data_IF_649797862363
#
_entry.id   IF_649797862363
#
_cell.length_a   1.000
_cell.length_b   1.000
_cell.length_c   1.000
_cell.angle_alpha   90.00
_cell.angle_beta   90.00
_cell.angle_gamma   90.00
#
_symmetry.space_group_name_H-M   'P 1'
#
loop_
_entity.id
_entity.type
_entity.pdbx_description
1 polymer ?
#
# COMPACT_ATOMS: atom_id res chain seq x y z
N UNK A 1 1.26 21.80 36.14
CA UNK A 1 1.20 19.73 35.77
C UNK A 1 -0.39 20.28 34.25
N UNK A 2 0.46 20.30 33.39
CA UNK A 2 -0.96 20.13 32.51
C UNK A 2 -1.35 18.45 32.42
N UNK A 3 -2.51 18.34 32.35
CA UNK A 3 -3.24 17.03 32.22
C UNK A 3 -2.84 16.41 31.03
N UNK A 4 -2.12 15.15 30.52
CA UNK A 4 -1.39 14.04 29.18
C UNK A 4 -2.82 13.47 29.01
N UNK A 5 -3.08 13.98 28.22
CA UNK A 5 -4.42 13.61 27.31
C UNK A 5 -3.76 12.03 26.69
N UNK A 6 -4.24 11.07 27.15
CA UNK A 6 -4.10 9.73 26.49
C UNK A 6 -5.51 9.71 25.78
N UNK A 7 -5.02 9.55 24.36
CA UNK A 7 -5.89 9.47 23.36
C UNK A 7 -5.59 7.94 22.87
N UNK A 8 -6.25 7.28 23.81
CA UNK A 8 -6.22 5.52 23.18
C UNK A 8 -6.96 5.21 21.74
N UNK A 9 -6.14 5.28 21.00
CA UNK A 9 -6.56 4.89 19.53
C UNK A 9 -7.17 3.39 19.67
N UNK A 10 -7.89 3.08 19.71
CA UNK A 10 -8.57 1.94 19.48
C UNK A 10 -9.00 1.83 17.95
N UNK A 11 -7.66 1.14 16.99
CA UNK A 11 -7.94 0.81 16.09
C UNK A 11 -9.33 -0.32 15.90
N UNK A 12 -10.14 0.40 15.05
CA UNK A 12 -11.62 -0.10 14.58
C UNK A 12 -10.66 -1.08 13.63
N UNK A 13 -10.80 -2.05 13.34
CA UNK A 13 -10.47 -3.20 12.48
C UNK A 13 -12.58 -2.90 11.77
N UNK A 14 -12.22 -2.08 10.82
CA UNK A 14 -13.98 -1.99 9.98
C UNK A 14 -14.09 -3.52 9.74
N UNK A 15 -15.09 -4.47 10.30
CA UNK A 15 -15.64 -5.23 9.90
C UNK A 15 -16.60 -4.75 9.22
N UNK A 16 -16.49 -4.87 7.52
CA UNK A 16 -17.77 -4.37 6.62
C UNK A 16 -19.12 -4.84 7.42
N UNK A 17 -20.13 -4.34 7.53
CA UNK A 17 -21.79 -4.17 8.20
C UNK A 17 -22.14 -5.32 7.00
N UNK A 18 -22.05 -6.36 6.58
CA UNK A 18 -22.55 -7.16 5.91
C UNK A 18 -24.16 -7.29 7.11
N UNK A 19 -25.11 -7.01 6.08
CA UNK A 19 -26.47 -7.19 7.20
C UNK A 19 -26.32 -8.52 7.90
N UNK A 20 -27.37 -8.28 8.99
CA UNK A 20 -27.16 -9.56 10.06
C UNK A 20 -28.32 -10.12 9.44
N UNK A 21 -28.20 -10.94 8.33
CA UNK A 21 -28.79 -12.47 8.50
C UNK A 21 -28.04 -13.24 9.76
N UNK A 22 -28.80 -14.28 10.31
CA UNK A 22 -28.02 -15.37 11.54
C UNK A 22 -26.87 -16.03 10.58
N UNK A 23 -25.66 -15.42 10.76
CA UNK A 23 -24.24 -15.74 10.28
C UNK A 23 -24.74 -17.27 10.65
N UNK A 24 -24.42 -18.22 9.74
CA UNK A 24 -24.04 -19.48 9.16
C UNK A 24 -22.82 -19.81 10.33
N UNK A 25 -22.04 -20.67 10.73
CA UNK A 25 -20.82 -20.82 11.09
C UNK A 25 -20.20 -21.27 9.93
N UNK A 26 -18.93 -20.26 10.28
CA UNK A 26 -17.94 -19.74 9.54
C UNK A 26 -17.41 -21.44 9.09
N UNK A 27 -16.92 -20.94 7.83
CA UNK A 27 -16.05 -22.25 7.25
C UNK A 27 -14.91 -22.94 7.80
N UNK A 28 -14.07 -21.94 8.37
CA UNK A 28 -12.88 -22.50 9.44
C UNK A 28 -12.96 -21.47 9.90
N UNK A 29 -12.28 -21.48 11.42
CA UNK A 29 -11.90 -20.71 12.33
C UNK A 29 -10.08 -20.79 12.29
N UNK A 30 -9.17 -19.96 12.23
CA UNK A 30 -7.62 -19.77 12.10
C UNK A 30 -6.98 -18.85 13.27
N UNK A 31 -6.07 -19.69 13.79
CA UNK A 31 -4.93 -18.66 14.46
C UNK A 31 -3.68 -18.57 14.16
N UNK A 32 -2.55 -17.73 14.66
CA UNK A 32 -1.27 -17.63 14.14
C UNK A 32 -0.93 -17.54 15.22
N UNK A 33 0.90 -17.93 15.18
CA UNK A 33 1.79 -17.78 15.96
C UNK A 33 3.07 -17.41 15.30
N UNK A 34 3.25 -16.06 15.74
CA UNK A 34 2.99 -15.37 17.18
C UNK A 34 1.62 -14.87 16.20
N UNK A 35 0.90 -14.55 17.83
CA UNK A 35 -0.45 -14.26 17.76
C UNK A 35 -0.44 -12.65 18.15
N UNK A 36 0.72 -11.82 17.74
CA UNK A 36 0.93 -10.46 17.73
C UNK A 36 2.52 -10.44 17.84
N UNK A 37 3.03 -8.82 17.28
CA UNK A 37 4.31 -9.01 17.27
C UNK A 37 4.40 -7.39 16.69
N UNK A 38 5.69 -7.21 16.54
CA UNK A 38 6.06 -6.35 15.81
C UNK A 38 7.28 -6.75 14.71
N UNK A 39 7.73 -6.18 13.67
CA UNK A 39 8.32 -6.43 12.85
C UNK A 39 9.10 -5.57 12.06
N UNK A 40 10.67 -5.45 11.86
CA UNK A 40 10.87 -4.43 11.17
C UNK A 40 10.61 -5.19 9.54
N UNK A 41 10.13 -4.24 8.65
CA UNK A 41 9.79 -4.14 7.61
C UNK A 41 10.86 -4.79 6.41
N UNK A 42 10.80 -5.54 5.70
CA UNK A 42 11.63 -6.40 5.23
C UNK A 42 12.47 -7.66 5.76
N UNK A 43 12.41 -7.70 7.26
CA UNK A 43 13.28 -8.42 7.74
C UNK A 43 12.33 -10.02 7.38
N UNK A 44 12.74 -11.24 8.13
CA UNK A 44 12.90 -12.65 7.77
C UNK A 44 11.88 -13.07 8.91
N UNK A 45 10.97 -13.86 9.33
CA UNK A 45 10.65 -14.44 10.24
C UNK A 45 9.85 -15.89 9.64
N UNK A 46 9.64 -16.56 10.95
CA UNK A 46 8.88 -17.84 11.11
C UNK A 46 7.19 -17.64 11.42
N UNK A 47 6.34 -18.11 10.58
CA UNK A 47 5.18 -17.63 11.03
C UNK A 47 4.56 -19.42 11.31
N UNK A 48 3.18 -19.74 12.20
CA UNK A 48 2.67 -20.67 12.15
C UNK A 48 0.98 -20.70 11.94
N UNK A 49 0.65 -20.66 11.12
CA UNK A 49 -1.14 -20.47 10.81
C UNK A 49 -1.51 -22.40 11.12
N UNK A 50 -2.42 -21.87 12.25
CA UNK A 50 -3.39 -23.09 12.48
C UNK A 50 -4.65 -23.08 12.10
N UNK A 51 -5.42 -23.85 11.39
CA UNK A 51 -6.55 -23.04 10.38
C UNK A 51 -7.56 -24.53 11.53
N UNK A 52 -9.21 -24.69 11.93
CA UNK A 52 -9.35 -25.71 11.97
C UNK A 52 -11.18 -25.43 11.37
N UNK A 53 -11.15 -26.36 10.75
CA UNK A 53 -12.81 -26.55 9.92
C UNK A 53 -13.57 -26.75 10.87
N UNK A 54 -14.92 -26.03 10.73
CA UNK A 54 -16.18 -25.41 10.92
C UNK A 54 -17.09 -26.34 10.39
N UNK A 55 -17.36 -26.65 9.28
CA UNK A 55 -18.06 -26.85 8.66
C UNK A 55 -17.35 -27.88 7.09
N UNK A 56 -18.44 -28.75 6.75
CA UNK A 56 -17.89 -29.85 5.48
C UNK A 56 -17.19 -29.47 4.76
N UNK A 57 -16.19 -29.39 4.19
CA UNK A 57 -15.41 -29.22 2.86
C UNK A 57 -15.04 -30.08 1.88
N UNK A 58 -16.50 -30.29 0.90
CA UNK A 58 -16.37 -31.77 0.12
C UNK A 58 -14.98 -31.76 -1.09
N UNK A 59 -14.71 -32.59 -1.66
CA UNK A 59 -13.49 -32.99 -2.40
C UNK A 59 -13.79 -31.61 -3.83
N UNK A 60 -12.47 -31.05 -4.32
CA UNK A 60 -12.68 -29.85 -4.74
C UNK A 60 -12.57 -28.79 -4.36
N UNK A 61 -13.06 -28.70 -3.02
CA UNK A 61 -12.70 -26.94 -2.12
C UNK A 61 -11.43 -26.80 -2.42
N UNK A 62 -11.18 -25.42 -2.44
CA UNK A 62 -9.76 -24.92 -2.15
C UNK A 62 -9.93 -23.80 -1.34
N UNK A 63 -8.99 -23.79 -0.23
CA UNK A 63 -8.14 -23.01 0.68
C UNK A 63 -7.32 -22.54 0.59
N UNK A 64 -7.19 -20.62 0.43
CA UNK A 64 -5.86 -20.06 0.19
C UNK A 64 -5.09 -19.51 1.26
N UNK A 65 -3.94 -19.55 1.58
CA UNK A 65 -2.91 -18.60 2.04
C UNK A 65 -2.53 -17.47 1.00
N UNK A 66 -2.27 -16.40 1.75
CA UNK A 66 -1.53 -14.73 1.35
C UNK A 66 -1.39 -14.63 2.36
N UNK A 67 0.19 -15.04 2.41
CA UNK A 67 1.11 -14.11 3.67
C UNK A 67 1.63 -12.85 3.68
N UNK A 68 1.81 -11.82 4.28
CA UNK A 68 1.79 -10.53 4.76
C UNK A 68 3.67 -10.18 3.42
N UNK A 69 3.59 -10.31 2.30
CA UNK A 69 4.25 -10.12 1.13
C UNK A 69 4.23 -8.72 0.25
N UNK A 70 4.44 -8.05 -0.18
CA UNK A 70 4.20 -7.12 -0.89
C UNK A 70 5.46 -7.10 -2.17
N UNK A 71 6.43 -7.84 -2.29
CA UNK A 71 7.11 -8.15 -3.62
C UNK A 71 8.11 -9.31 -3.57
N UNK A 72 7.74 -10.35 -3.46
CA UNK A 72 8.48 -11.75 -3.34
C UNK A 72 9.65 -11.82 -4.42
N UNK A 73 10.84 -11.10 -4.16
CA UNK A 73 12.19 -11.76 -5.12
C UNK A 73 12.44 -13.07 -4.85
N UNK A 74 11.51 -13.87 -4.02
CA UNK A 74 11.81 -15.09 -4.13
C UNK A 74 10.67 -16.00 -3.42
N UNK A 75 10.38 -17.12 -4.29
CA UNK A 75 8.98 -17.81 -3.82
C UNK A 75 9.44 -18.93 -2.88
N UNK A 76 8.04 -18.67 -1.64
CA UNK A 76 8.31 -19.86 -0.62
C UNK A 76 8.27 -21.15 -1.46
N UNK A 77 8.94 -21.95 -1.13
CA UNK A 77 9.05 -23.61 -1.92
C UNK A 77 8.25 -24.29 -1.09
N UNK A 78 7.96 -25.50 -1.62
CA UNK A 78 7.20 -26.68 -0.79
C UNK A 78 8.08 -27.58 -0.76
N UNK A 79 9.67 -27.70 -1.80
CA UNK A 79 10.67 -28.64 -1.15
C UNK A 79 11.78 -27.78 -0.60
N UNK A 80 12.56 -28.27 0.43
CA UNK A 80 13.51 -27.55 1.10
C UNK A 80 14.25 -26.49 0.36
N UNK A 81 14.71 -25.35 1.18
CA UNK A 81 15.68 -24.65 0.58
C UNK A 81 17.13 -25.15 0.29
N UNK A 82 17.19 -24.80 -1.66
CA UNK A 82 18.71 -25.42 -1.79
C UNK A 82 19.67 -24.62 -1.44
N UNK A 83 21.27 -25.55 -1.09
CA UNK A 83 22.17 -24.82 -0.45
C UNK A 83 22.62 -23.92 -1.01
N UNK A 84 22.89 -23.49 -2.69
CA UNK A 84 22.82 -22.69 -3.38
C UNK A 84 22.05 -20.97 -3.33
N UNK A 85 20.77 -21.27 -2.30
CA UNK A 85 19.71 -20.27 -2.15
C UNK A 85 19.62 -19.92 -0.65
N UNK A 86 20.69 -19.86 0.30
CA UNK A 86 20.37 -18.99 2.01
C UNK A 86 19.41 -18.18 1.58
N UNK A 87 18.73 -18.92 2.81
CA UNK A 87 17.66 -17.56 2.74
C UNK A 87 16.28 -17.64 1.97
N UNK A 88 15.89 -18.73 1.09
CA UNK A 88 14.79 -18.68 0.78
C UNK A 88 13.67 -18.84 1.23
N UNK A 89 12.19 -18.56 1.44
CA UNK A 89 11.37 -19.01 2.12
C UNK A 89 10.84 -20.00 1.98
N UNK A 90 10.26 -21.19 3.04
CA UNK A 90 10.13 -22.33 2.86
C UNK A 90 8.69 -22.43 3.12
N UNK A 91 7.58 -23.19 2.88
CA UNK A 91 6.14 -24.29 3.33
C UNK A 91 6.17 -25.26 3.64
N UNK A 92 6.14 -25.50 5.00
CA UNK A 92 5.59 -26.64 5.09
C UNK A 92 4.16 -26.59 5.74
N UNK A 93 3.67 -28.28 5.88
CA UNK A 93 2.22 -28.24 6.42
C UNK A 93 1.82 -29.71 6.70
N UNK A 94 1.55 -29.61 7.88
CA UNK A 94 0.88 -30.82 8.68
C UNK A 94 -0.63 -31.01 9.29
N UNK A 95 -1.47 -32.17 8.25
CA UNK A 95 -3.01 -32.15 8.25
C UNK A 95 -3.86 -33.24 9.51
N UNK A 96 -4.23 -32.60 10.33
CA UNK A 96 -4.78 -33.54 11.89
C UNK A 96 -6.14 -33.77 11.27
N UNK A 97 -6.29 -34.82 11.67
CA UNK A 97 -7.63 -35.25 11.37
C UNK A 97 -8.33 -35.60 12.82
N UNK A 98 -9.93 -35.10 13.13
CA UNK A 98 -10.29 -35.30 14.43
C UNK A 98 -10.73 -36.95 14.46
N UNK A 99 -10.95 -37.50 13.58
CA UNK A 99 -11.32 -39.10 13.58
C UNK A 99 -10.26 -39.67 11.99
N UNK A 100 -10.10 -41.15 12.17
CA UNK A 100 -9.23 -41.65 11.23
C UNK A 100 -9.95 -41.30 9.69
N UNK A 101 -9.11 -40.56 9.63
CA UNK A 101 -10.05 -40.21 7.50
C UNK A 101 -9.35 -40.53 6.65
N UNK A 102 -10.10 -40.10 4.93
CA UNK A 102 -8.47 -40.63 4.36
C UNK A 102 -8.45 -39.23 3.32
N UNK A 103 -9.07 -38.21 3.47
CA UNK A 103 -8.29 -37.01 2.99
C UNK A 103 -7.49 -36.55 2.66
N UNK A 104 -7.24 -36.22 1.81
CA UNK A 104 -5.77 -35.38 1.08
C UNK A 104 -5.54 -33.49 1.16
N UNK A 105 -5.00 -33.47 0.55
CA UNK A 105 -4.71 -31.85 0.41
C UNK A 105 -3.71 -32.38 -0.90
N UNK A 106 -3.67 -31.72 -1.96
CA UNK A 106 -2.91 -31.63 -3.20
C UNK A 106 -2.62 -29.48 -3.15
N UNK A 107 -1.16 -29.49 -2.73
CA UNK A 107 -0.57 -28.03 -1.50
C UNK A 107 0.33 -27.42 -3.46
N UNK A 108 -0.17 -26.34 -3.70
CA UNK A 108 0.70 -25.85 -4.86
C UNK A 108 0.98 -24.27 -4.27
N UNK A 109 1.93 -23.49 -4.72
CA UNK A 109 2.75 -22.58 -4.05
C UNK A 109 1.94 -22.18 -5.76
N UNK A 110 1.52 -20.96 -5.77
CA UNK A 110 0.31 -20.16 -7.61
C UNK A 110 1.02 -19.20 -7.04
N UNK A 111 1.91 -18.81 -8.50
CA UNK A 111 1.34 -17.26 -9.23
C UNK A 111 0.03 -17.07 -10.20
N UNK A 112 -0.14 -15.56 -9.25
CA UNK A 112 -1.50 -15.58 -9.86
C UNK A 112 -1.34 -14.42 -11.17
N UNK A 113 -1.57 -14.91 -12.22
CA UNK A 113 -1.57 -14.39 -13.70
C UNK A 113 -2.97 -14.12 -14.20
N UNK A 114 -3.63 -12.86 -13.86
CA UNK A 114 -4.91 -12.83 -14.13
C UNK A 114 -5.26 -12.33 -15.59
N UNK A 115 -4.36 -12.76 -16.33
CA UNK A 115 -4.36 -13.10 -18.09
C UNK A 115 -3.66 -13.90 -18.41
N UNK A 116 -4.15 -14.87 -19.40
CA UNK A 116 -3.62 -16.06 -19.42
C UNK A 116 -2.27 -15.38 -20.69
N UNK A 117 -1.39 -16.02 -21.38
CA UNK A 117 -0.68 -16.46 -22.12
C UNK A 117 -0.75 -14.77 -23.16
N UNK A 118 -0.02 -14.39 -23.19
CA UNK A 118 1.17 -14.38 -23.09
C UNK A 118 2.18 -13.20 -22.41
N UNK A 119 1.59 -12.73 -21.27
CA UNK A 119 1.99 -11.87 -20.34
C UNK A 119 2.96 -12.69 -19.31
N UNK A 120 3.87 -13.36 -19.32
CA UNK A 120 4.23 -14.23 -18.24
C UNK A 120 5.30 -13.93 -17.53
N UNK A 121 5.52 -12.30 -17.79
CA UNK A 121 6.80 -12.11 -17.09
C UNK A 121 7.09 -10.33 -15.95
N UNK A 122 5.65 -10.10 -15.54
CA UNK A 122 5.51 -8.93 -14.70
C UNK A 122 4.68 -8.95 -13.58
N UNK A 123 5.12 -9.47 -12.62
CA UNK A 123 4.89 -9.21 -10.97
C UNK A 123 3.86 -9.79 -10.51
N UNK A 124 3.39 -11.54 -9.99
CA UNK A 124 2.69 -11.99 -9.54
C UNK A 124 2.31 -12.05 -8.24
N UNK A 125 1.08 -11.87 -7.33
CA UNK A 125 1.01 -12.51 -6.29
C UNK A 125 0.88 -14.13 -6.25
N UNK A 126 1.44 -13.89 -4.84
CA UNK A 126 1.98 -15.33 -4.48
C UNK A 126 1.00 -16.08 -3.07
N UNK A 127 0.44 -16.72 -3.45
CA UNK A 127 -0.78 -17.77 -2.82
C UNK A 127 -0.01 -19.14 -2.34
N UNK A 128 -0.45 -19.82 -1.21
CA UNK A 128 0.09 -21.11 -1.05
C UNK A 128 -2.13 -21.88 -1.22
N UNK A 129 -2.33 -22.61 -1.97
CA UNK A 129 -3.44 -23.19 -2.33
C UNK A 129 -3.20 -24.66 -2.15
N UNK A 130 -4.36 -25.25 -1.15
CA UNK A 130 -4.75 -25.92 -0.76
C UNK A 130 -5.93 -26.87 -0.81
N UNK A 131 -5.72 -28.14 -2.21
CA UNK A 131 -7.30 -28.46 -2.99
C UNK A 131 -7.44 -29.63 -1.73
N UNK A 132 -8.92 -29.60 -1.29
CA UNK A 132 -9.43 -30.90 -0.71
C UNK A 132 -9.51 -32.27 -1.99
N UNK A 133 -8.67 -33.15 -1.31
CA UNK A 133 -8.62 -34.81 -2.09
C UNK A 133 -9.22 -35.75 -1.61
N UNK A 134 -9.35 -36.99 -2.34
CA UNK A 134 -9.99 -37.66 -1.98
C UNK A 134 -11.29 -38.34 -1.00
N UNK A 135 -11.25 -37.33 0.09
CA UNK A 135 -11.98 -37.49 0.88
C UNK A 135 -12.73 -35.65 1.27
N UNK A 136 -13.57 -35.68 1.72
CA UNK A 136 -13.55 -34.25 2.48
C UNK A 136 -12.82 -34.07 3.64
N UNK A 137 -12.72 -32.73 3.91
CA UNK A 137 -12.54 -32.24 5.49
C UNK A 137 -13.73 -32.01 6.23
N UNK A 138 -14.05 -32.75 7.53
CA UNK A 138 -14.89 -32.75 8.39
C UNK A 138 -14.39 -31.48 9.90
N UNK A 139 -15.74 -31.04 10.26
CA UNK A 139 -15.25 -30.18 11.51
C UNK A 139 -14.54 -30.78 12.25
N UNK A 140 -13.61 -30.11 12.94
CA UNK A 140 -12.43 -30.31 13.74
C UNK A 140 -11.37 -31.06 13.16
N UNK A 141 -11.25 -31.28 11.95
CA UNK A 141 -10.17 -31.23 11.34
C UNK A 141 -9.41 -29.92 11.14
N UNK A 142 -8.02 -30.24 11.31
CA UNK A 142 -6.91 -29.12 11.70
C UNK A 142 -5.95 -29.30 10.65
N UNK A 143 -5.43 -28.23 10.04
CA UNK A 143 -4.39 -27.54 9.51
C UNK A 143 -3.21 -26.57 9.81
N UNK A 144 -1.92 -27.48 10.16
CA UNK A 144 -0.72 -26.39 10.39
C UNK A 144 -0.19 -26.11 9.14
N UNK A 145 0.30 -25.18 8.96
CA UNK A 145 1.11 -24.29 7.88
C UNK A 145 1.84 -23.57 8.47
N UNK A 146 3.19 -23.50 8.31
CA UNK A 146 4.32 -23.19 8.68
C UNK A 146 5.40 -22.41 7.45
N UNK A 147 5.28 -20.87 7.70
CA UNK A 147 6.38 -20.29 6.24
C UNK A 147 7.60 -19.79 7.42
N UNK A 148 8.83 -20.53 6.88
CA UNK A 148 9.97 -20.09 7.30
C UNK A 148 10.40 -19.30 6.56
N UNK A 149 11.61 -18.49 7.41
CA UNK A 149 12.16 -17.52 6.66
C UNK A 149 11.24 -16.35 5.65
N UNK A 150 10.08 -16.53 6.02
CA UNK A 150 9.00 -15.50 5.10
C UNK A 150 9.64 -14.23 5.55
N UNK A 151 10.14 -13.33 4.03
CA UNK A 151 10.10 -11.70 4.32
C UNK A 151 8.71 -11.40 4.88
N UNK A 152 8.76 -10.13 5.55
CA UNK A 152 7.73 -9.53 6.24
C UNK A 152 7.18 -8.45 4.81
N UNK A 153 6.38 -7.94 4.74
CA UNK A 153 5.92 -6.75 4.26
C UNK A 153 6.62 -5.28 4.37
N UNK A 154 6.87 -4.84 3.05
CA UNK A 154 7.88 -3.13 3.18
C UNK A 154 7.34 -1.95 2.73
N UNK A 155 5.77 -2.10 3.04
CA UNK A 155 5.26 -1.09 2.80
C UNK A 155 4.96 -0.17 4.42
N UNK A 156 5.74 0.95 4.75
CA UNK A 156 5.64 1.67 5.58
C UNK A 156 6.07 3.15 5.36
N UNK A 157 5.29 3.69 3.91
CA UNK A 157 5.14 5.52 3.76
C UNK A 157 4.07 5.54 4.41
N UNK A 158 3.16 4.65 5.03
CA UNK A 158 2.38 5.92 6.06
C UNK A 158 2.68 7.13 6.47
N UNK A 159 2.08 7.96 6.89
CA UNK A 159 1.86 9.36 7.86
C UNK A 159 1.88 8.75 9.16
N UNK A 160 1.39 8.56 9.68
CA UNK A 160 1.32 8.00 11.10
C UNK A 160 1.61 6.65 10.80
N UNK A 161 2.74 6.72 11.77
CA UNK A 161 3.10 5.02 11.87
C UNK A 161 2.61 4.00 12.10
N UNK A 162 1.76 4.54 13.25
CA UNK A 162 0.45 3.38 13.85
C UNK A 162 -0.34 2.38 12.84
N UNK A 163 -0.32 2.94 11.68
CA UNK A 163 -0.90 2.21 10.52
C UNK A 163 -0.31 1.40 9.52
N UNK A 164 0.96 1.67 9.53
CA UNK A 164 2.55 0.18 9.16
C UNK A 164 1.62 -0.72 9.99
N UNK A 165 0.99 -1.55 9.11
CA UNK A 165 1.07 -3.04 9.46
C UNK A 165 0.74 -4.50 8.37
N UNK A 166 0.77 -5.24 8.96
CA UNK A 166 0.48 -6.49 7.75
C UNK A 166 -0.21 -7.77 8.50
N UNK A 167 -1.07 -8.39 7.22
CA UNK A 167 -1.58 -9.24 7.61
C UNK A 167 -1.52 -10.60 6.90
N UNK A 168 -1.91 -11.76 7.35
CA UNK A 168 -2.36 -12.96 6.12
C UNK A 168 -3.87 -12.49 6.19
N UNK A 169 -3.56 -13.00 4.41
CA UNK A 169 -5.25 -12.85 4.21
C UNK A 169 -5.28 -14.86 4.20
N UNK A 170 -6.37 -15.59 5.00
CA UNK A 170 -7.15 -16.86 5.02
C UNK A 170 -8.42 -16.50 3.78
N UNK A 171 -8.17 -17.41 2.81
CA UNK A 171 -9.76 -17.74 1.98
C UNK A 171 -10.26 -19.03 2.08
N UNK A 172 -11.49 -19.05 1.87
CA UNK A 172 -12.33 -20.48 1.49
C UNK A 172 -12.84 -20.26 0.20
N UNK A 173 -12.96 -20.84 -0.64
CA UNK A 173 -13.81 -21.37 -1.77
C UNK A 173 -14.35 -23.26 -2.35
N UNK A 174 -15.50 -23.36 -1.46
CA UNK A 174 -16.31 -24.55 -1.06
C UNK A 174 -16.26 -25.24 -2.65
N UNK A 175 -16.12 -26.11 -2.56
CA UNK A 175 -16.24 -27.25 -4.08
C UNK A 175 -17.77 -26.71 -4.68
N UNK A 176 -17.69 -26.55 -6.05
CA UNK A 176 -18.63 -25.78 -6.81
C UNK A 176 -18.90 -24.93 -6.59
N UNK A 177 -18.43 -23.78 -5.37
CA UNK A 177 -18.87 -22.29 -5.40
C UNK A 177 -17.42 -21.47 -6.58
N UNK A 178 -17.70 -20.18 -6.72
CA UNK A 178 -17.34 -19.57 -8.01
C UNK A 178 -16.20 -18.19 -6.83
N UNK A 179 -16.75 -17.78 -5.67
CA UNK A 179 -16.26 -17.36 -4.68
C UNK A 179 -15.25 -17.43 -3.40
N UNK A 180 -14.41 -16.84 -3.48
CA UNK A 180 -13.31 -16.77 -1.96
C UNK A 180 -14.50 -15.73 -0.97
N UNK A 181 -14.08 -16.57 0.41
CA UNK A 181 -14.77 -16.13 1.63
C UNK A 181 -13.76 -15.88 2.69
N UNK A 182 -13.41 -14.76 2.75
CA UNK A 182 -12.55 -14.34 3.57
C UNK A 182 -12.69 -15.11 5.25
N UNK A 183 -11.58 -15.75 5.74
CA UNK A 183 -11.76 -15.81 6.69
C UNK A 183 -11.59 -15.04 7.84
N UNK A 184 -12.23 -14.54 8.75
CA UNK A 184 -11.99 -13.50 9.50
C UNK A 184 -11.65 -14.09 11.11
N UNK A 185 -10.90 -13.27 12.02
CA UNK A 185 -9.96 -13.20 13.12
C UNK A 185 -8.52 -13.49 12.94
N UNK A 186 -8.13 -13.11 12.23
CA UNK A 186 -6.48 -12.93 11.92
C UNK A 186 -5.62 -11.91 12.50
N UNK A 187 -4.84 -12.44 13.23
CA UNK A 187 -3.97 -11.23 13.58
C UNK A 187 -3.39 -10.02 12.63
N UNK A 188 -3.39 -8.95 12.95
CA UNK A 188 -2.51 -8.41 12.57
C UNK A 188 -0.92 -7.88 12.93
N UNK A 189 -0.13 -7.32 12.31
CA UNK A 189 0.96 -7.49 12.71
C UNK A 189 1.35 -5.61 12.63
N UNK A 190 2.44 -5.05 13.46
CA UNK A 190 2.74 -4.16 13.15
C UNK A 190 4.40 -4.14 12.68
N UNK A 191 4.16 -3.01 11.78
CA UNK A 191 5.47 -2.90 11.12
C UNK A 191 6.21 -2.09 11.64
N UNK A 192 7.45 -1.87 11.95
CA UNK A 192 8.73 -0.82 12.07
C UNK A 192 9.13 -0.45 10.98
N UNK A 193 9.31 0.69 10.55
CA UNK A 193 10.31 1.12 9.88
C UNK A 193 11.56 0.93 10.01
N UNK A 194 12.48 0.22 8.89
CA UNK A 194 13.55 -0.41 8.98
C UNK A 194 14.75 1.37 9.23
N UNK A 195 16.01 1.27 9.85
CA UNK A 195 16.61 2.11 9.78
C UNK A 195 17.35 2.93 7.97
N UNK A 196 17.17 4.54 8.18
CA UNK A 196 17.93 5.52 6.85
C UNK A 196 18.52 4.24 6.45
N UNK A 197 18.67 4.26 4.99
CA UNK A 197 19.46 3.72 4.01
C UNK A 197 20.31 5.11 3.04
N UNK A 198 19.65 5.80 3.03
CA UNK A 198 19.89 6.94 2.30
C UNK A 198 19.14 8.25 2.28
N UNK A 199 19.32 9.44 1.72
CA UNK A 199 18.89 10.80 1.84
C UNK A 199 18.28 10.85 0.20
N UNK A 200 17.33 12.40 0.54
CA UNK A 200 17.13 12.14 -0.94
C UNK A 200 16.17 13.78 -0.63
N UNK A 201 16.75 14.45 -2.35
CA UNK A 201 16.33 15.76 -1.84
C UNK A 201 14.99 15.76 -3.46
N UNK A 202 13.90 16.49 -3.22
CA UNK A 202 13.30 17.16 -4.70
C UNK A 202 12.81 18.70 -4.15
N UNK A 203 12.88 18.53 -5.59
CA UNK A 203 12.60 20.19 -5.71
C UNK A 203 12.22 20.28 -7.22
N UNK A 204 11.11 21.42 -7.34
CA UNK A 204 10.43 21.82 -8.90
C UNK A 204 11.46 21.88 -9.92
N UNK A 205 11.52 21.34 -11.36
CA UNK A 205 12.24 21.41 -12.33
C UNK A 205 12.38 22.78 -12.60
N UNK A 206 11.70 23.38 -12.65
CA UNK A 206 11.97 24.93 -13.48
C UNK A 206 11.78 25.48 -12.32
N UNK A 207 12.14 27.33 -11.69
CA UNK A 207 11.29 28.52 -10.91
C UNK A 207 12.20 29.35 -11.88
N UNK A 208 11.79 30.64 -11.42
CA UNK A 208 11.83 31.92 -11.73
C UNK A 208 12.82 32.61 -11.23
N UNK A 209 13.88 33.04 -11.59
CA UNK A 209 15.38 33.73 -10.48
C UNK A 209 14.59 34.90 -9.87
N UNK A 210 15.17 34.52 -8.44
CA UNK A 210 14.40 35.18 -7.44
C UNK A 210 13.03 34.98 -6.82
N UNK A 211 12.61 34.18 -7.38
CA UNK A 211 11.42 33.55 -6.75
C UNK A 211 11.66 32.39 -5.31
N UNK A 212 10.64 32.65 -4.54
CA UNK A 212 10.87 31.48 -3.56
C UNK A 212 10.47 30.24 -3.95
N UNK A 213 10.35 28.91 -3.71
CA UNK A 213 10.52 27.73 -3.72
C UNK A 213 10.49 27.15 -2.59
N UNK A 214 9.79 25.82 -2.52
CA UNK A 214 9.84 24.53 -1.63
C UNK A 214 10.87 23.23 -1.87
N UNK A 215 11.81 22.76 -1.72
CA UNK A 215 12.17 21.82 -1.67
C UNK A 215 11.90 20.86 -0.01
N UNK A 216 11.50 18.87 -1.02
CA UNK A 216 11.57 18.02 0.32
C UNK A 216 13.14 17.69 0.39
N UNK A 217 13.15 17.73 1.66
CA UNK A 217 14.93 16.70 1.98
C UNK A 217 13.93 15.12 3.23
N UNK A 218 14.49 14.02 2.56
CA UNK A 218 13.95 13.17 3.02
C UNK A 218 15.05 11.91 3.66
N UNK A 219 15.15 11.40 4.84
CA UNK A 219 15.68 10.15 4.93
C UNK A 219 14.57 8.83 4.98
N UNK A 220 15.35 8.28 3.74
CA UNK A 220 14.52 6.66 2.80
C UNK A 220 15.55 6.10 3.39
N UNK A 221 14.55 4.75 3.56
CA UNK A 221 14.98 3.34 3.83
C UNK A 221 15.35 2.64 2.98
N UNK A 222 15.82 0.76 2.97
CA UNK A 222 16.26 0.15 1.74
C UNK A 222 14.96 0.34 0.47
N UNK A 223 13.74 0.13 1.20
CA UNK A 223 12.71 -0.02 0.00
C UNK A 223 11.91 1.75 -0.26
N UNK A 224 12.64 2.64 -0.32
CA UNK A 224 12.17 3.41 -0.71
C UNK A 224 10.85 4.92 0.21
N UNK A 225 10.73 4.06 1.55
CA UNK A 225 9.86 4.75 2.33
C UNK A 225 10.76 6.01 3.13
N UNK A 226 10.15 6.76 3.91
CA UNK A 226 10.83 7.78 4.67
C UNK A 226 10.77 7.09 5.80
N UNK A 227 11.65 7.39 6.90
CA UNK A 227 11.90 6.60 7.89
C UNK A 227 12.11 7.74 8.93
N UNK A 228 11.18 7.89 9.92
CA UNK A 228 11.80 9.00 11.18
C UNK A 228 13.23 7.68 12.32
N UNK A 229 13.87 6.60 11.70
CA UNK A 229 14.95 6.05 11.72
C UNK A 229 15.66 6.44 11.21
N UNK A 230 15.79 7.59 11.62
CA UNK A 230 17.14 8.95 11.28
C UNK A 230 17.31 9.81 11.93
N UNK A 231 18.03 10.49 12.77
CA UNK A 231 18.02 11.35 13.82
C UNK A 231 19.47 11.88 13.78
N UNK A 232 19.35 13.34 12.73
CA UNK A 232 20.77 14.10 12.84
C UNK A 232 20.66 14.87 11.40
N UNK A 233 21.97 16.15 11.04
CA UNK A 233 21.85 16.99 10.22
C UNK A 233 22.20 16.51 8.90
N UNK A 234 21.25 16.76 7.59
CA UNK A 234 21.34 16.76 6.46
C UNK A 234 21.80 17.73 6.23
N UNK A 235 23.30 18.15 5.48
CA UNK A 235 24.13 19.18 4.88
C UNK A 235 23.09 19.22 3.62
N UNK A 236 23.53 20.30 2.88
CA UNK A 236 22.65 21.25 1.81
C UNK A 236 23.60 22.40 1.05
N UNK A 237 23.97 21.71 -0.18
CA UNK A 237 24.74 22.81 -0.67
C UNK A 237 24.00 22.89 -2.49
N UNK A 238 24.49 24.47 -2.89
CA UNK A 238 24.17 24.40 -4.14
C UNK A 238 25.00 25.63 -5.07
N UNK A 239 24.96 25.58 -6.05
CA UNK A 239 26.29 25.95 -7.15
C UNK A 239 26.00 26.72 -7.53
N UNK A 240 24.71 27.49 -6.98
CA UNK A 240 24.13 29.20 -7.31
C UNK A 240 24.93 29.87 -5.57
N UNK A 241 25.80 30.44 -5.89
CA UNK A 241 26.77 31.08 -4.72
C UNK A 241 25.89 32.33 -4.39
N UNK A 242 24.90 32.64 -5.02
CA UNK A 242 23.85 33.75 -4.57
C UNK A 242 22.52 33.08 -3.94
N UNK A 243 22.30 31.89 -3.92
CA UNK A 243 21.13 31.39 -3.54
C UNK A 243 20.67 31.46 -1.95
N UNK A 244 20.05 31.51 -1.64
CA UNK A 244 19.10 31.42 -0.22
C UNK A 244 18.56 29.82 0.03
N UNK A 245 19.33 29.46 0.97
CA UNK A 245 19.04 28.08 1.12
C UNK A 245 19.58 27.90 2.70
N UNK A 246 19.13 27.13 3.89
CA UNK A 246 20.27 26.65 5.19
C UNK A 246 21.03 25.73 4.70
N UNK A 247 22.39 25.92 5.41
CA UNK A 247 23.18 24.39 5.15
C UNK A 247 23.16 23.53 5.49
N UNK A 248 22.11 23.41 6.47
CA UNK A 248 21.85 22.34 6.88
C UNK A 248 20.59 22.05 7.20
N UNK A 249 19.59 20.84 7.74
CA UNK A 249 18.68 20.79 8.11
C UNK A 249 18.62 19.46 9.05
N UNK A 250 17.76 19.45 10.18
CA UNK A 250 17.75 18.38 10.99
C UNK A 250 16.54 17.18 10.85
N UNK A 251 16.91 16.54 10.57
CA UNK A 251 15.63 15.40 10.29
C UNK A 251 15.45 14.22 11.84
N UNK A 252 14.56 14.18 12.03
CA UNK A 252 14.41 13.56 13.64
C UNK A 252 12.73 12.90 13.66
N UNK A 253 12.35 11.63 14.55
CA UNK A 253 11.64 10.92 14.67
C UNK A 253 10.22 11.68 14.88
N UNK A 254 10.10 13.33 14.98
CA UNK A 254 8.93 14.24 14.67
C UNK A 254 8.99 14.58 13.55
N UNK A 255 9.95 14.66 12.50
CA UNK A 255 9.82 15.13 11.19
C UNK A 255 9.31 13.55 10.53
N UNK A 256 9.41 12.67 11.08
CA UNK A 256 8.59 11.12 10.58
C UNK A 256 9.85 11.11 9.05
N UNK A 257 11.03 11.50 9.31
CA UNK A 257 12.22 11.70 8.04
C UNK A 257 12.12 12.23 6.89
N UNK A 258 11.13 13.47 6.91
CA UNK A 258 10.86 14.22 6.27
C UNK A 258 10.68 15.84 6.30
N UNK A 259 11.26 16.76 5.68
CA UNK A 259 11.59 17.97 6.46
C UNK A 259 11.49 18.97 4.86
N UNK A 260 10.21 19.97 4.64
CA UNK A 260 10.47 20.79 3.81
C UNK A 260 11.35 21.92 3.84
N UNK A 261 11.74 22.47 2.78
CA UNK A 261 12.89 23.45 2.93
C UNK A 261 11.74 25.23 2.96
N UNK A 262 11.27 25.25 2.95
CA UNK A 262 10.56 26.66 2.66
C UNK A 262 11.61 27.87 2.45
N UNK A 263 11.09 28.63 1.02
CA UNK A 263 11.82 30.05 0.94
C UNK A 263 13.15 29.41 0.56
N UNK A 264 13.33 28.74 -0.22
CA UNK A 264 14.42 28.56 -1.24
C UNK A 264 14.55 29.97 -1.88
N UNK A 265 15.48 30.41 -2.98
CA UNK A 265 15.42 31.00 -3.47
C UNK A 265 16.88 31.11 -4.30
N UNK A 266 16.93 30.85 -5.83
CA UNK A 266 17.93 30.52 -6.81
C UNK A 266 18.16 32.54 -7.34
N UNK A 267 19.22 32.69 -7.24
CA UNK A 267 19.30 33.86 -7.91
C UNK A 267 19.99 33.98 -9.47
N UNK A 268 20.79 32.59 -9.90
CA UNK A 268 21.61 32.50 -10.84
C UNK A 268 21.22 31.76 -12.09
N UNK A 269 20.27 31.88 -12.91
CA UNK A 269 19.59 32.14 -14.46
C UNK A 269 20.42 30.67 -15.12
N UNK A 270 19.76 29.40 -15.80
CA UNK A 270 20.75 28.64 -16.05
C UNK A 270 20.41 26.96 -15.17
N UNK A 271 20.50 26.02 -15.51
CA UNK A 271 20.71 24.83 -15.12
C UNK A 271 21.50 25.02 -13.59
N UNK A 272 20.44 24.93 -12.20
CA UNK A 272 21.27 25.12 -10.82
C UNK A 272 21.26 23.41 -10.45
N UNK A 273 22.58 23.16 -9.21
CA UNK A 273 21.93 22.04 -8.63
C UNK A 273 21.92 21.97 -7.38
N UNK A 274 21.06 21.84 -6.62
CA UNK A 274 20.80 21.63 -4.92
C UNK A 274 21.04 20.03 -4.73
N UNK A 275 21.89 20.35 -3.81
CA UNK A 275 22.98 18.74 -3.30
C UNK A 275 22.46 18.64 -1.88
N UNK A 276 21.91 17.19 -1.56
CA UNK A 276 22.08 16.63 -0.15
C UNK A 276 22.87 15.65 0.32
N UNK A 277 23.68 16.03 1.76
CA UNK A 277 24.92 14.83 2.04
C UNK A 277 24.17 14.31 3.79
N UNK A 278 24.52 13.42 3.46
CA UNK A 278 24.53 12.93 5.48
C UNK A 278 25.68 11.79 5.21
N UNK A 279 25.93 11.78 6.49
CA UNK A 279 27.20 10.41 7.23
C UNK A 279 26.36 9.66 7.92
N UNK A 280 26.48 9.89 9.27
CA UNK A 280 25.90 9.33 10.37
C UNK A 280 24.75 9.51 10.62
N UNK A 281 23.71 8.97 11.06
CA UNK A 281 23.99 7.95 11.18
C UNK A 281 23.89 6.89 10.62
N UNK A 282 23.88 7.17 9.16
CA UNK A 282 23.70 6.14 8.37
C UNK A 282 24.97 5.11 8.18
N UNK A 283 24.51 3.91 7.93
CA UNK A 283 25.72 2.75 7.80
C UNK A 283 26.75 3.41 6.62
N UNK A 284 26.74 4.11 5.83
CA UNK A 284 27.38 4.44 4.41
C UNK A 284 27.04 5.94 4.00
N UNK A 285 27.64 6.73 3.81
CA UNK A 285 27.52 8.28 3.72
C UNK A 285 26.84 8.26 2.20
N UNK A 286 25.21 8.83 1.97
CA UNK A 286 24.54 9.07 1.01
C UNK A 286 24.56 10.90 0.28
N UNK A 287 24.65 10.81 -0.60
CA UNK A 287 24.10 12.10 -1.43
C UNK A 287 23.07 11.67 -2.45
N UNK A 288 21.99 12.91 -2.62
CA UNK A 288 21.71 12.73 -3.73
C UNK A 288 21.30 14.44 -4.49
N UNK A 289 21.08 14.50 -5.51
CA UNK A 289 21.09 16.34 -6.09
C UNK A 289 19.71 16.22 -7.06
N UNK A 290 18.95 17.53 -6.82
CA UNK A 290 17.94 17.92 -7.66
C UNK A 290 18.58 18.64 -8.37
N UNK A 291 18.33 18.73 -9.74
CA UNK A 291 18.79 19.73 -10.82
C UNK A 291 17.37 20.75 -11.53
N UNK A 292 17.66 22.20 -10.65
CA UNK A 292 16.62 23.12 -11.56
C UNK A 292 16.75 23.87 -12.36
N UNK A 293 16.21 24.52 -13.08
CA UNK A 293 16.64 24.94 -14.15
C UNK A 293 15.75 26.50 -13.54
N UNK A 294 16.57 27.47 -13.97
CA UNK A 294 16.45 29.06 -13.64
C UNK A 294 15.84 29.69 -14.17
N UNK A 295 14.71 30.25 -14.78
CA UNK A 295 14.85 31.15 -15.73
C UNK A 295 14.85 32.76 -15.41
N UNK A 296 14.84 33.07 -16.39
CA UNK A 296 15.12 34.94 -16.02
C UNK A 296 13.73 35.76 -16.16
N UNK A 297 12.87 34.94 -16.15
CA UNK A 297 10.92 35.18 -16.45
C UNK A 297 10.09 34.03 -16.56
N UNK A 298 8.80 34.54 -15.64
CA UNK A 298 7.94 33.70 -15.77
C UNK A 298 7.70 33.11 -17.11
N UNK A 299 7.60 31.65 -17.36
CA UNK A 299 6.85 31.29 -18.41
C UNK A 299 6.00 31.29 -18.80
N UNK A 300 5.05 31.40 -20.25
CA UNK A 300 3.77 31.12 -20.72
C UNK A 300 2.69 30.14 -20.04
N UNK A 301 3.55 28.90 -20.16
CA UNK A 301 3.46 27.98 -19.02
C UNK A 301 4.45 26.95 -18.20
N UNK A 302 3.78 26.96 -16.44
CA UNK A 302 4.75 26.40 -15.60
C UNK A 302 4.50 24.73 -15.80
N UNK A 303 5.74 23.99 -15.61
CA UNK A 303 6.00 22.44 -15.48
C UNK A 303 5.21 22.25 -14.07
N UNK A 304 4.12 21.31 -13.68
CA UNK A 304 3.75 20.73 -12.54
C UNK A 304 3.80 19.42 -12.37
N UNK A 305 4.16 18.50 -11.12
CA UNK A 305 4.06 17.49 -11.33
C UNK A 305 3.22 16.57 -10.42
N UNK A 306 2.84 15.75 -10.94
CA UNK A 306 2.08 14.80 -10.45
C UNK A 306 1.28 13.55 -10.57
N UNK A 307 0.74 13.06 -9.50
CA UNK A 307 0.22 11.67 -9.94
C UNK A 307 -1.48 11.36 -10.11
N UNK A 308 -1.76 11.13 -11.56
CA UNK A 308 -3.23 10.65 -11.27
C UNK A 308 -3.86 9.80 -11.59
N UNK A 309 -2.93 8.79 -11.49
CA UNK A 309 -3.37 6.97 -11.50
C UNK A 309 -2.88 6.31 -10.41
N UNK A 310 -3.46 6.23 -9.00
CA UNK A 310 -2.91 5.41 -7.59
C UNK A 310 -4.00 4.39 -7.08
N UNK A 311 -3.53 3.41 -6.44
CA UNK A 311 -4.60 2.61 -5.91
C UNK A 311 -3.85 2.80 -4.19
N UNK A 312 -4.97 2.95 -3.34
CA UNK A 312 -4.81 2.31 -1.39
C UNK A 312 -5.42 1.09 -1.33
N UNK A 313 -5.53 1.23 0.09
CA UNK A 313 -6.35 0.37 0.69
C UNK A 313 -7.69 0.15 0.53
N UNK A 314 -8.32 0.75 -0.35
CA UNK A 314 -9.76 1.01 -0.81
C UNK A 314 -10.11 0.29 -2.11
N UNK A 315 -8.95 -0.32 -2.41
CA UNK A 315 -8.98 -0.92 -3.82
C UNK A 315 -8.08 -2.41 -3.51
N UNK A 316 -9.52 -3.09 -4.23
CA UNK A 316 -9.03 -4.96 -3.90
C UNK A 316 -7.26 -4.94 -4.25
N UNK A 317 -6.91 -4.25 -5.68
CA UNK A 317 -5.84 -4.73 -5.97
C UNK A 317 -4.46 -4.60 -5.28
N UNK A 318 -5.03 -2.74 -4.34
CA UNK A 318 -3.59 -2.72 -3.67
C UNK A 318 -3.74 -3.23 -2.50
N UNK A 319 -5.02 -3.63 -1.78
CA UNK A 319 -5.12 -4.13 -0.36
C UNK A 319 -4.94 -5.85 -0.36
N UNK A 320 -5.46 -6.42 -1.40
CA UNK A 320 -5.89 -7.73 -1.31
C UNK A 320 -4.49 -8.17 -2.71
N UNK A 321 -4.52 -7.74 -3.59
CA UNK A 321 -3.08 -8.13 -4.19
C UNK A 321 -1.84 -7.31 -3.79
N UNK A 322 -1.83 -6.54 -3.76
CA UNK A 322 -0.72 -5.44 -3.15
C UNK A 322 -0.04 -5.85 -1.36
N UNK A 323 -1.33 -5.91 -1.19
CA UNK A 323 -1.11 -5.79 0.37
C UNK A 323 -1.08 -4.64 1.43
N UNK A 324 -1.75 -3.34 0.63
CA UNK A 324 -1.60 -2.49 1.27
C UNK A 324 -2.24 -1.97 2.41
N UNK A 325 -1.74 -0.86 4.01
CA UNK A 325 -2.81 -0.73 4.82
C UNK A 325 -2.70 1.37 4.03
N UNK A 326 -2.25 1.56 3.53
CA UNK A 326 -2.05 3.18 2.97
C UNK A 326 -3.55 3.76 2.61
N UNK A 327 -4.03 4.63 3.30
CA UNK A 327 -5.05 5.13 3.35
C UNK A 327 -5.23 6.36 2.37
N UNK A 328 -5.98 6.99 1.78
CA UNK A 328 -5.88 8.03 0.74
C UNK A 328 -5.22 9.53 1.29
N UNK A 329 -4.96 9.76 2.64
CA UNK A 329 -4.57 10.61 3.19
C UNK A 329 -2.85 10.37 3.33
N UNK A 330 -2.49 9.33 3.45
CA UNK A 330 -1.13 8.96 3.58
C UNK A 330 -0.63 8.91 2.30
N UNK A 331 -1.22 8.64 0.95
CA UNK A 331 -1.04 8.86 -0.33
C UNK A 331 -1.02 10.32 -0.45
N UNK A 332 -1.66 10.92 -0.33
CA UNK A 332 -1.69 12.67 -0.39
C UNK A 332 -0.33 13.55 0.18
N UNK A 333 0.09 12.92 1.82
CA UNK A 333 0.71 12.92 2.42
C UNK A 333 2.12 12.83 1.71
N UNK A 334 2.60 11.92 1.09
CA UNK A 334 3.56 11.17 0.60
C UNK A 334 3.88 11.84 -1.05
N UNK A 335 3.16 12.09 -1.38
CA UNK A 335 3.19 13.08 -2.72
C UNK A 335 3.49 14.53 -2.76
N UNK A 336 2.30 14.87 -1.39
CA UNK A 336 3.15 16.61 -1.00
C UNK A 336 4.12 16.84 -0.44
N UNK A 337 4.61 15.78 0.33
CA UNK A 337 5.23 16.11 1.88
C UNK A 337 7.19 15.20 1.20
N UNK A 338 7.12 14.26 0.62
CA UNK A 338 8.13 13.33 0.58
C UNK A 338 8.54 13.43 -0.83
N UNK A 339 7.34 13.29 -1.96
CA UNK A 339 7.83 13.48 -3.49
C UNK A 339 8.00 15.01 -3.85
N UNK A 340 7.25 16.25 -3.50
CA UNK A 340 7.22 17.44 -3.33
C UNK A 340 6.89 17.58 -4.87
N UNK A 341 5.47 16.82 -5.17
CA UNK A 341 4.32 16.89 -6.29
C UNK A 341 3.41 18.12 -5.91
N UNK A 342 3.12 18.76 -6.90
CA UNK A 342 2.17 19.79 -7.34
C UNK A 342 0.82 19.47 -6.82
N UNK A 343 0.24 18.62 -7.16
CA UNK A 343 -0.73 17.67 -7.59
C UNK A 343 -1.03 16.11 -6.91
N UNK A 344 -1.98 15.41 -6.43
CA UNK A 344 -2.00 13.71 -6.54
C UNK A 344 -3.65 13.83 -6.61
N UNK A 345 -4.06 12.73 -7.79
CA UNK A 345 -5.24 12.06 -7.32
C UNK A 345 -5.56 10.52 -6.91
N UNK A 346 -5.83 10.40 -5.78
CA UNK A 346 -6.08 8.75 -4.91
C UNK A 346 -7.28 7.95 -6.36
N UNK A 347 -7.38 7.55 -6.56
CA UNK A 347 -7.90 6.67 -7.57
C UNK A 347 -8.64 5.27 -7.10
N UNK A 348 -8.63 5.18 -6.13
CA UNK A 348 -9.18 3.70 -5.95
C UNK A 348 -10.66 3.32 -6.31
N UNK A 349 -10.74 2.24 -6.60
CA UNK A 349 -11.79 1.47 -7.39
C UNK A 349 -13.10 1.81 -7.09
N UNK A 350 -13.87 2.27 -7.68
CA UNK A 350 -15.34 2.15 -7.33
C UNK A 350 -16.44 1.22 -7.73
N UNK A 351 -15.98 0.55 -8.86
CA UNK A 351 -17.45 0.02 -9.56
C UNK A 351 -17.09 -1.64 -9.18
N UNK A 352 -18.43 -2.10 -9.27
CA UNK A 352 -18.32 -3.81 -9.36
C UNK A 352 -18.50 -4.44 -10.30
N UNK A 353 -17.68 -5.43 -10.65
CA UNK A 353 -16.99 -5.96 -12.11
C UNK A 353 -17.63 -7.70 -11.43
N UNK A 354 -18.71 -7.75 -11.83
CA UNK A 354 -19.28 -9.31 -11.76
C UNK A 354 -18.40 -10.58 -12.09
N UNK A 355 -17.93 -10.04 -12.79
CA UNK A 355 -16.98 -10.53 -13.62
C UNK A 355 -15.75 -10.63 -13.02
N UNK A 356 -15.29 -10.26 -12.68
CA UNK A 356 -13.71 -9.73 -11.42
C UNK A 356 -13.83 -10.46 -9.78
N UNK A 357 -15.01 -10.25 -9.80
CA UNK A 357 -15.26 -10.85 -8.17
C UNK A 357 -14.68 -9.86 -7.15
N UNK A 358 -14.36 -8.75 -7.17
CA UNK A 358 -13.21 -7.64 -6.49
C UNK A 358 -14.52 -6.82 -5.32
N UNK A 359 -14.05 -6.43 -3.95
CA UNK A 359 -14.50 -5.72 -3.11
C UNK A 359 -13.81 -4.05 -3.65
N UNK A 360 -14.48 -3.21 -3.88
CA UNK A 360 -14.64 -2.31 -4.22
C UNK A 360 -14.76 -1.22 -3.29
N UNK A 361 -14.52 -0.11 -3.11
CA UNK A 361 -14.11 1.19 -2.62
C UNK A 361 -15.68 1.82 -2.15
N UNK A 362 -16.34 1.46 -0.84
CA UNK A 362 -17.71 1.85 -0.33
C UNK A 362 -18.10 3.14 -0.53
N UNK A 363 -19.06 3.58 -0.07
CA UNK A 363 -19.44 4.92 -0.58
C UNK A 363 -19.12 5.57 1.15
N UNK A 364 -18.91 5.41 2.11
CA UNK A 364 -17.81 5.39 2.93
C UNK A 364 -16.74 5.63 3.02
N UNK A 365 -16.00 5.11 2.36
CA UNK A 365 -14.85 4.85 1.90
C UNK A 365 -14.19 6.10 1.02
N UNK A 366 -15.39 6.05 -0.10
CA UNK A 366 -15.04 6.90 -0.90
C UNK A 366 -15.33 8.70 -0.03
N UNK A 367 -16.12 8.68 1.01
CA UNK A 367 -15.88 10.11 1.79
C UNK A 367 -15.19 9.94 2.64
N UNK A 368 -14.40 9.08 2.90
CA UNK A 368 -12.70 9.31 3.39
C UNK A 368 -11.69 9.46 2.33
N UNK A 369 -11.76 9.57 1.07
CA UNK A 369 -10.95 9.82 -0.10
C UNK A 369 -11.05 11.32 0.02
N UNK A 370 -12.36 11.99 0.10
CA UNK A 370 -12.93 13.32 -0.03
C UNK A 370 -12.58 14.11 0.98
N UNK A 371 -12.64 13.44 2.32
CA UNK A 371 -12.25 14.31 3.72
C UNK A 371 -10.78 14.06 3.73
N UNK A 372 -9.67 12.91 3.05
CA UNK A 372 -8.15 13.32 3.04
C UNK A 372 -8.01 14.13 2.00
N UNK A 373 -9.01 14.54 0.71
CA UNK A 373 -8.25 14.88 0.05
C UNK A 373 -8.63 16.49 0.07
N UNK A 374 -9.93 16.71 1.06
CA UNK A 374 -9.86 18.36 1.69
C UNK A 374 -8.67 18.76 2.90
N UNK A 375 -8.36 17.64 3.55
CA UNK A 375 -7.50 17.67 4.83
C UNK A 375 -6.07 18.69 4.34
N UNK A 376 -5.65 17.72 2.79
CA UNK A 376 -4.53 17.97 2.49
C UNK A 376 -4.34 18.61 0.99
N UNK A 377 -5.45 19.16 0.47
CA UNK A 377 -5.20 20.30 0.01
C UNK A 377 -4.45 21.61 0.30
N UNK A 378 -3.74 22.40 -0.58
CA UNK A 378 -3.26 23.65 -0.17
C UNK A 378 -3.11 24.38 -1.18
N UNK A 379 -4.02 25.32 -1.16
CA UNK A 379 -4.65 26.29 -2.37
C UNK A 379 -3.28 27.37 -2.71
N UNK A 380 -2.76 27.40 -4.00
CA UNK A 380 -1.68 27.89 -4.71
C UNK A 380 -0.27 27.07 -4.66
N UNK A 381 -0.39 26.09 -3.35
CA UNK A 381 0.91 25.17 -3.72
C UNK A 381 0.97 23.59 -3.57
N UNK A 382 -0.27 22.74 -3.47
CA UNK A 382 -0.63 21.64 -3.82
C UNK A 382 -2.16 21.18 -3.81
N UNK A 383 -2.31 20.45 -5.47
CA UNK A 383 -4.15 20.02 -5.21
C UNK A 383 -3.80 18.28 -4.99
N UNK A 384 -4.65 18.22 -3.92
CA UNK A 384 -5.35 17.28 -3.89
C UNK A 384 -6.73 16.42 -4.41
N UNK A 385 -6.75 16.05 -5.44
CA UNK A 385 -8.20 16.01 -6.31
C UNK A 385 -8.48 14.83 -5.63
N UNK A 386 -10.07 15.00 -5.03
CA UNK A 386 -10.86 13.75 -5.03
C UNK A 386 -11.18 12.96 -6.36
N UNK A 387 -11.11 11.71 -5.84
CA UNK A 387 -10.92 11.01 -7.62
C UNK A 387 -11.25 9.18 -7.02
N UNK A 388 -11.46 8.85 -8.42
CA UNK A 388 -12.15 7.10 -8.41
C UNK A 388 -11.89 6.67 -10.11
N UNK A 389 -10.91 5.35 -9.70
CA UNK A 389 -10.93 4.66 -11.07
C UNK A 389 -12.66 3.50 -11.17
N UNK A 390 -13.13 4.12 -12.36
CA UNK A 390 -14.49 3.68 -12.40
C UNK A 390 -14.08 2.44 -13.61
N UNK A 391 -13.95 0.66 -12.92
CA UNK A 391 -13.81 0.29 -13.75
C UNK A 391 -15.04 -0.65 -14.08
N UNK A 392 -15.17 -0.86 -15.26
CA UNK A 392 -16.21 -1.67 -15.90
C UNK A 392 -16.41 -2.54 -17.15
N UNK A 393 -16.85 -3.23 -17.49
CA UNK A 393 -16.96 -4.32 -18.59
C UNK A 393 -16.37 -3.76 -19.83
N UNK A 394 -16.30 -2.29 -19.63
CA UNK A 394 -15.70 -1.58 -21.23
C UNK A 394 -13.92 -1.89 -20.61
N UNK A 395 -14.16 -1.69 -19.11
CA UNK A 395 -12.32 -1.40 -19.64
C UNK A 395 -12.46 -0.40 -18.22
N UNK A 396 -11.31 0.40 -17.77
CA UNK A 396 -11.80 0.92 -16.79
C UNK A 396 -11.24 2.73 -17.28
N UNK A 397 -11.64 3.63 -16.18
CA UNK A 397 -11.39 4.94 -16.46
C UNK A 397 -11.72 5.91 -15.10
N UNK A 398 -11.01 6.81 -14.97
CA UNK A 398 -10.36 7.50 -13.72
C UNK A 398 -11.33 8.61 -14.03
N UNK A 399 -11.90 9.07 -12.87
CA UNK A 399 -13.42 10.17 -12.33
C UNK A 399 -12.71 11.19 -11.59
N UNK A 400 -11.87 12.47 -12.20
CA UNK A 400 -11.55 13.59 -11.37
C UNK A 400 -12.44 14.87 -10.96
N UNK A 401 -12.88 14.96 -9.86
CA UNK A 401 -13.66 15.72 -9.54
C UNK A 401 -13.13 16.97 -8.86
N UNK A 402 -13.62 18.31 -9.67
CA UNK A 402 -13.27 19.50 -9.96
C UNK A 402 -13.25 20.41 -8.37
N UNK A 403 -14.69 19.41 -7.65
CA UNK A 403 -14.70 20.07 -5.75
C UNK A 403 -14.93 18.87 -5.27
N UNK A 404 -15.20 19.41 -4.24
CA UNK A 404 -14.81 18.18 -2.56
C UNK A 404 -16.15 17.40 -2.37
N UNK A 405 -17.27 18.31 -2.53
CA UNK A 405 -18.53 18.13 -2.31
C UNK A 405 -19.86 17.45 -3.50
N UNK A 406 -19.59 16.94 -4.10
CA UNK A 406 -19.98 16.28 -5.47
C UNK A 406 -20.54 14.48 -4.94
N UNK A 407 -21.78 14.71 -5.52
CA UNK A 407 -22.68 13.22 -5.10
C UNK A 407 -21.78 12.50 -5.87
N UNK A 408 -21.40 11.10 -4.74
CA UNK A 408 -20.89 10.02 -5.26
C UNK A 408 -21.57 8.77 -5.78
N UNK A 409 -21.63 8.42 -6.89
CA UNK A 409 -22.45 7.07 -7.34
C UNK A 409 -21.46 6.75 -8.36
N UNK A 410 -21.21 4.92 -8.43
CA UNK A 410 -22.04 4.29 -8.41
C UNK A 410 -21.96 3.28 -8.20
N UNK A 411 -23.14 1.89 -7.73
CA UNK A 411 -23.06 0.62 -8.14
C UNK A 411 -24.42 0.34 -8.59
N UNK A 412 -23.68 -0.39 -9.78
CA UNK A 412 -24.36 -1.06 -11.21
C UNK A 412 -25.34 -0.23 -12.09
N UNK A 413 -24.99 0.96 -12.66
CA UNK A 413 -24.89 1.32 -13.66
C UNK A 413 -24.48 1.79 -15.25
N UNK A 414 -23.06 2.27 -15.34
CA UNK A 414 -22.12 2.92 -16.18
C UNK A 414 -21.78 1.47 -17.29
N UNK A 415 -22.13 1.77 -17.76
CA UNK A 415 -21.58 0.15 -18.63
C UNK A 415 -20.70 0.73 -20.21
N UNK A 416 -21.22 2.44 -20.29
CA UNK A 416 -20.41 2.59 -21.93
C UNK A 416 -20.20 3.87 -21.10
N UNK A 417 -18.84 4.57 -21.95
CA UNK A 417 -18.43 6.11 -21.61
C UNK A 417 -19.67 6.98 -22.07
N UNK A 418 -20.49 6.78 -22.56
CA UNK A 418 -21.82 7.95 -22.52
C UNK A 418 -22.37 8.04 -21.36
N UNK A 419 -22.60 6.26 -21.00
CA UNK A 419 -23.47 6.45 -19.32
C UNK A 419 -22.98 7.74 -18.51
N UNK A 420 -21.30 7.48 -18.39
CA UNK A 420 -20.56 8.00 -17.41
C UNK A 420 -20.83 9.62 -17.65
N UNK A 421 -20.41 9.66 -18.91
CA UNK A 421 -20.25 11.03 -19.17
C UNK A 421 -22.11 11.52 -18.86
N UNK A 422 -22.85 11.27 -19.25
CA UNK A 422 -24.23 11.72 -18.93
C UNK A 422 -24.67 11.52 -17.45
N UNK A 423 -24.22 10.69 -16.50
CA UNK A 423 -24.06 10.83 -15.26
C UNK A 423 -23.61 11.95 -14.68
N UNK A 424 -22.39 12.48 -15.11
CA UNK A 424 -21.49 13.22 -14.32
C UNK A 424 -21.82 14.98 -15.27
N UNK A 425 -22.80 14.65 -16.15
CA UNK A 425 -22.68 15.78 -17.31
C UNK A 425 -23.12 17.35 -16.13
N UNK A 426 -23.31 16.79 -15.29
CA UNK A 426 -23.72 18.21 -14.94
C UNK A 426 -22.56 18.69 -13.39
N UNK A 427 -21.85 17.52 -13.04
CA UNK A 427 -21.17 17.98 -12.41
C UNK A 427 -19.81 18.47 -12.88
N UNK A 428 -18.74 19.15 -11.91
CA UNK A 428 -17.54 19.73 -12.49
C UNK A 428 -16.21 18.89 -12.45
N UNK A 429 -16.53 17.40 -13.52
CA UNK A 429 -15.63 16.54 -13.37
C UNK A 429 -14.62 16.93 -14.72
N UNK A 430 -13.28 15.80 -14.65
CA UNK A 430 -12.98 15.26 -15.87
C UNK A 430 -12.79 13.38 -15.50
N UNK A 431 -12.96 13.67 -16.85
CA UNK A 431 -12.72 11.81 -17.30
C UNK A 431 -11.82 11.49 -18.30
#
# INVERSE_FOLDING_TARGET
MAPSLVVAYVGAVFLSPLSAQAADAPWLTATMDPASGSFVAGSRHDFKLTWEVKRPLPVGSEIRVIPPVRRMWSLPTLDAPKPDQPGQAQVTYRLRFAERQTAKLDVTVEQYTDRGPPYTERDPFRQVVFRVQGDELRPGDALEVKFHQNRVATDTAHRDPARDTAFFTLQVKPAGETRWTDVAGLPTYRLLKPPAARVQVRAPSQVVKGEPFVISVSAIDPFNNPTPEFAGAIRLECDDAAATLPSKVEVSKTTHGVVRVENVVLRQTGQRRITVSAGEPLAEPSSDSALVHVLDAPPALRIFWGELHNHGALSFDARNWGGTTMRPVDMFWYGRHVQNLDFVAVTDHSMHSAKLQQQNMTEAEFKETQAAAKEMNDPGRFVAFTACEQRCARGDTNVYFLGDSEAFYMKDKPISIQDLWQFYRAAPIVT
#
